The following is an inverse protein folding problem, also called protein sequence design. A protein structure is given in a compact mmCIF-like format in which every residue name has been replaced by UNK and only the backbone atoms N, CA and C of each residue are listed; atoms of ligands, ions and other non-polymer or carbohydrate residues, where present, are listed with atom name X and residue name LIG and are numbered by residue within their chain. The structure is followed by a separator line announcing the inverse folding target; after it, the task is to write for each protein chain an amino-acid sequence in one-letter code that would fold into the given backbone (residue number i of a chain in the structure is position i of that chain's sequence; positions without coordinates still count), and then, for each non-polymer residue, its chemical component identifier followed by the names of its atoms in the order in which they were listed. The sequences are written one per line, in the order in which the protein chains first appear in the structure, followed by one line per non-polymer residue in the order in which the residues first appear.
data_IF_369267562369
#
_entry.id   IF_369267562369
#
_cell.length_a   1.000
_cell.length_b   1.000
_cell.length_c   1.000
_cell.angle_alpha   90.00
_cell.angle_beta   90.00
_cell.angle_gamma   90.00
#
_symmetry.space_group_name_H-M   'P 1'
#
loop_
_entity.id
_entity.type
_entity.pdbx_description
1 polymer ?
#
# COMPACT_ATOMS: atom_id res chain seq x y z
N UNK A 1 9.65 3.95 -13.72
CA UNK A 1 10.34 3.38 -12.71
C UNK A 1 10.49 2.01 -13.04
N UNK A 2 12.08 2.14 -13.16
CA UNK A 2 13.43 0.56 -13.21
C UNK A 2 13.35 0.40 -12.09
N UNK A 3 12.92 -0.67 -11.82
CA UNK A 3 13.30 -1.64 -9.92
C UNK A 3 14.63 -2.20 -10.77
N UNK A 4 14.86 -2.79 -12.01
CA UNK A 4 15.51 -3.38 -12.59
C UNK A 4 17.29 -2.59 -12.40
N UNK A 5 17.82 -1.49 -11.86
CA UNK A 5 18.51 -0.96 -11.92
C UNK A 5 19.05 -0.38 -10.06
N UNK A 6 17.92 -0.44 -9.10
CA UNK A 6 18.21 -0.49 -7.79
C UNK A 6 19.16 -1.15 -7.23
N UNK A 7 20.16 -1.33 -6.58
CA UNK A 7 21.35 -2.06 -5.97
C UNK A 7 21.24 -1.83 -4.61
N UNK A 8 21.72 -2.83 -3.60
CA UNK A 8 21.36 -2.36 -2.53
C UNK A 8 20.48 -2.51 -1.32
N UNK A 9 20.05 -1.58 -0.65
CA UNK A 9 18.98 -2.28 0.41
C UNK A 9 18.09 -1.18 -0.09
N UNK A 10 17.88 -0.71 -1.39
CA UNK A 10 16.87 -0.38 -1.83
C UNK A 10 16.71 -1.37 -3.19
N UNK A 11 16.97 -2.26 -3.64
CA UNK A 11 16.47 -3.57 -4.12
C UNK A 11 15.14 -3.93 -3.65
N UNK A 12 13.71 -3.90 -4.38
CA UNK A 12 13.12 -4.98 -3.89
C UNK A 12 12.26 -5.50 -4.84
N UNK A 13 12.47 -6.93 -4.25
CA UNK A 13 12.66 -8.27 -5.15
C UNK A 13 11.14 -8.46 -5.95
N UNK A 14 9.92 -7.67 -5.59
CA UNK A 14 8.83 -7.98 -5.93
C UNK A 14 7.80 -6.66 -5.43
N UNK A 15 6.86 -6.27 -6.74
CA UNK A 15 5.99 -5.33 -6.73
C UNK A 15 4.95 -5.17 -4.99
N UNK A 16 4.70 -6.13 -4.62
CA UNK A 16 4.53 -6.57 -3.43
C UNK A 16 5.24 -5.63 -2.29
N UNK A 17 6.49 -5.80 -2.22
CA UNK A 17 7.63 -5.20 -1.28
C UNK A 17 7.68 -3.84 -1.42
N UNK A 18 7.64 -3.32 -2.83
CA UNK A 18 7.72 -2.27 -3.42
C UNK A 18 6.08 -0.96 -2.41
N UNK A 19 5.14 -2.30 -1.93
CA UNK A 19 4.07 -1.61 -1.70
C UNK A 19 3.83 -1.87 -0.22
N UNK A 20 4.62 -2.88 0.22
CA UNK A 20 4.42 -3.29 2.19
C UNK A 20 5.57 -2.40 2.86
N UNK A 21 5.20 -1.11 3.14
CA UNK A 21 5.97 -0.16 3.63
C UNK A 21 5.03 -0.02 5.14
N UNK A 22 5.99 1.40 5.99
CA UNK A 22 5.11 1.87 6.95
C UNK A 22 4.77 2.96 6.80
N UNK A 23 3.13 3.43 7.21
CA UNK A 23 1.79 4.35 6.27
C UNK A 23 1.67 5.25 7.84
N UNK A 24 1.82 6.73 7.60
CA UNK A 24 1.04 7.30 8.75
C UNK A 24 -0.40 7.49 8.22
N UNK A 25 -1.12 6.66 8.59
CA UNK A 25 -2.46 6.51 8.36
C UNK A 25 -3.53 6.67 9.93
N UNK A 26 -4.87 6.87 9.79
CA UNK A 26 -5.67 6.31 10.68
C UNK A 26 -6.38 5.09 11.11
N UNK A 27 -5.82 3.98 12.16
CA UNK A 27 -6.33 3.27 12.57
C UNK A 27 -7.80 2.29 12.07
N UNK A 28 -8.40 3.67 12.62
CA UNK A 28 -10.20 3.17 12.93
C UNK A 28 -10.63 2.95 10.77
N UNK A 29 -10.03 3.67 10.47
CA UNK A 29 -10.35 4.30 8.72
C UNK A 29 -9.47 3.12 8.05
N UNK A 30 -8.48 2.70 8.47
CA UNK A 30 -7.31 1.76 7.91
C UNK A 30 -8.41 0.12 8.35
N UNK A 31 -8.88 0.23 9.28
CA UNK A 31 -9.14 -1.04 9.86
C UNK A 31 -10.77 -1.71 8.76
N UNK A 32 -10.76 -0.32 8.04
CA UNK A 32 -12.78 -0.60 7.62
C UNK A 32 -12.28 -0.77 6.19
N UNK A 33 -10.91 -0.79 5.54
CA UNK A 33 -10.76 -1.18 4.32
C UNK A 33 -10.63 -2.18 3.84
N UNK A 34 -11.71 -2.86 2.64
CA UNK A 34 -11.32 -3.85 2.50
C UNK A 34 -9.79 -4.24 1.16
N UNK A 35 -9.53 -2.98 0.31
CA UNK A 35 -8.60 -3.49 -0.31
C UNK A 35 -7.18 -2.22 -0.26
N UNK A 36 -5.91 -2.64 -0.32
CA UNK A 36 -5.25 -1.01 -0.01
C UNK A 36 -4.29 -1.35 -1.83
N UNK A 37 -4.67 -0.13 -2.29
CA UNK A 37 -4.14 -0.25 -3.75
C UNK A 37 -2.38 0.65 -3.76
N UNK A 38 -2.06 0.39 -4.73
CA UNK A 38 -0.67 0.73 -4.38
C UNK A 38 -0.73 1.17 -5.93
N UNK A 39 -0.62 2.93 -6.00
CA UNK A 39 -1.13 3.81 -7.34
C UNK A 39 0.52 4.17 -8.30
N UNK A 40 0.74 3.78 -9.30
CA UNK A 40 1.88 4.66 -9.90
C UNK A 40 1.47 5.27 -11.07
N UNK A 41 1.56 6.45 -11.06
CA UNK A 41 1.22 7.44 -12.29
C UNK A 41 -0.37 7.56 -12.45
N UNK A 42 -1.21 7.53 -11.46
CA UNK A 42 -2.57 7.34 -11.68
C UNK A 42 -3.16 5.79 -12.00
N UNK A 43 -1.97 4.69 -11.99
CA UNK A 43 -2.36 3.50 -12.68
C UNK A 43 -2.57 2.84 -11.27
N UNK A 44 -3.34 2.08 -10.59
CA UNK A 44 -3.04 0.93 -9.85
C UNK A 44 -2.38 0.22 -10.24
N UNK A 45 -1.14 0.08 -9.70
CA UNK A 45 -0.22 -1.57 -9.97
C UNK A 45 -0.59 -2.70 -9.15
N UNK A 46 -0.79 -2.57 -8.04
CA UNK A 46 -1.09 -3.63 -6.80
C UNK A 46 -1.96 -3.49 -6.29
N UNK A 47 -2.95 -4.36 -5.88
CA UNK A 47 -4.44 -4.58 -5.53
C UNK A 47 -3.75 -5.71 -3.70
N UNK A 48 -3.59 -4.87 -2.71
CA UNK A 48 -3.44 -5.74 -1.40
C UNK A 48 -4.85 -6.27 -0.69
N UNK A 49 -5.28 -6.93 -0.37
CA UNK A 49 -6.45 -7.51 0.16
C UNK A 49 -5.95 -7.86 1.74
N UNK A 50 -6.19 -7.09 2.71
CA UNK A 50 -5.94 -6.92 4.26
C UNK A 50 -6.26 -8.35 4.52
N UNK A 51 -5.27 -8.88 5.26
CA UNK A 51 -5.74 -10.55 5.49
C UNK A 51 -5.43 -10.23 7.37
N UNK A 52 -5.15 -9.36 7.43
CA UNK A 52 -4.85 -9.11 9.42
C UNK A 52 -4.81 -7.69 9.62
N UNK A 53 -5.39 -7.60 10.72
CA UNK A 53 -5.56 -5.47 11.49
C UNK A 53 -4.39 -4.98 11.14
N UNK A 54 -4.49 -3.64 11.31
CA UNK A 54 -2.79 -3.13 10.67
C UNK A 54 -2.00 -2.95 12.18
N UNK A 55 -0.42 -3.35 12.00
CA UNK A 55 0.00 -3.15 13.05
C UNK A 55 1.04 -2.00 13.82
N UNK A 56 0.84 -1.56 14.90
CA UNK A 56 1.81 -0.12 14.77
C UNK A 56 3.56 -0.48 14.88
N UNK A 57 4.17 0.06 13.80
CA UNK A 57 5.59 -0.05 13.72
C UNK A 57 5.64 1.32 13.93
N UNK A 58 6.86 1.46 15.21
CA UNK A 58 7.94 2.83 15.20
C UNK A 58 9.39 2.93 15.35
N UNK A 59 9.58 1.57 15.00
CA UNK A 59 11.09 1.23 14.59
C UNK A 59 11.32 0.32 12.74
N UNK A 60 11.48 0.92 11.98
CA UNK A 60 11.61 0.18 10.78
C UNK A 60 12.71 -0.68 10.78
N UNK A 61 13.04 -1.71 9.39
CA UNK A 61 13.83 -2.56 9.38
C UNK A 61 15.06 -2.69 9.53
N UNK A 62 15.57 -1.49 9.09
CA UNK A 62 17.00 -0.75 8.94
C UNK A 62 17.20 -0.14 10.72
N UNK A 63 16.91 0.09 11.14
CA UNK A 63 16.91 0.57 12.46
C UNK A 63 16.38 2.04 12.78
N UNK A 64 15.46 2.47 11.75
CA UNK A 64 15.07 4.15 11.94
C UNK A 64 14.30 4.15 12.65
N UNK A 65 14.19 5.10 13.66
CA UNK A 65 13.09 5.54 14.49
C UNK A 65 12.25 6.24 13.60
N UNK A 66 10.88 5.46 14.09
CA UNK A 66 9.52 6.84 13.64
C UNK A 66 9.33 8.08 14.53
N UNK A 67 9.46 9.09 14.26
CA UNK A 67 8.61 10.31 15.34
C UNK A 67 7.64 10.16 15.21
N UNK A 68 6.28 9.39 14.67
CA UNK A 68 5.20 9.20 14.87
C UNK A 68 4.97 7.59 14.45
N UNK A 69 4.47 6.97 15.10
CA UNK A 69 4.01 5.84 14.56
C UNK A 69 3.14 5.30 13.28
N UNK A 70 4.02 4.62 12.81
CA UNK A 70 3.44 4.12 11.56
C UNK A 70 2.90 2.99 11.35
N UNK A 71 1.69 2.64 10.56
CA UNK A 71 0.93 1.45 9.93
C UNK A 71 1.79 0.33 9.28
N UNK A 72 1.57 -1.06 9.23
CA UNK A 72 1.78 -1.69 8.35
C UNK A 72 0.94 -2.95 8.34
N UNK A 73 0.68 -3.28 7.30
CA UNK A 73 -0.67 -4.25 7.04
C UNK A 73 0.16 -5.52 6.46
N UNK A 74 -0.17 -6.84 6.82
CA UNK A 74 -0.07 -7.57 5.75
C UNK A 74 -1.35 -8.07 5.00
N UNK A 75 -1.07 -8.65 3.73
CA UNK A 75 -2.10 -8.85 2.97
C UNK A 75 -1.62 -9.26 1.70
N UNK A 76 -2.84 -10.08 0.91
CA UNK A 76 -2.32 -10.92 -0.21
C UNK A 76 -2.70 -9.74 -0.98
N UNK A 77 -1.88 -10.24 -2.41
CA UNK A 77 -1.87 -9.35 -3.71
C UNK A 77 -2.87 -10.47 -5.04
N UNK A 78 -2.85 -11.82 -4.72
CA UNK A 78 -3.14 -12.90 -5.44
C UNK A 78 -5.45 -13.35 -5.54
N UNK A 79 -5.81 -12.38 -5.19
CA UNK A 79 -7.18 -11.80 -4.76
C UNK A 79 -7.80 -11.62 -5.86
N UNK A 80 -8.78 -12.21 -6.68
CA UNK A 80 -9.31 -12.08 -7.94
C UNK A 80 -10.07 -10.91 -7.85
N UNK A 81 -10.46 -10.85 -7.29
CA UNK A 81 -12.37 -9.76 -7.09
C UNK A 81 -11.57 -8.51 -7.03
N UNK A 82 -10.15 -8.00 -5.99
CA UNK A 82 -9.86 -6.82 -6.18
C UNK A 82 -8.80 -7.06 -6.97
N UNK A 83 -8.10 -7.84 -7.82
CA UNK A 83 -7.28 -7.63 -9.17
C UNK A 83 -8.56 -7.13 -10.06
N UNK A 84 -9.49 -7.76 -10.45
CA UNK A 84 -10.32 -7.55 -11.57
C UNK A 84 -11.02 -6.23 -11.62
N UNK A 85 -11.10 -6.02 -10.12
CA UNK A 85 -11.89 -4.51 -9.76
C UNK A 85 -11.09 -3.46 -10.12
N UNK A 86 -10.03 -3.27 -9.58
CA UNK A 86 -8.86 -2.61 -9.99
C UNK A 86 -7.33 -2.30 -10.28
N UNK A 87 -7.02 -3.62 -10.65
CA UNK A 87 -5.72 -3.81 -11.31
C UNK A 87 -5.57 -3.22 -12.45
N UNK A 88 -4.91 -2.19 -13.04
CA UNK A 88 -4.49 -1.38 -14.19
C UNK A 88 -5.47 -0.67 -14.47
N UNK A 89 -6.34 -0.21 -13.91
CA UNK A 89 -7.31 0.91 -13.38
C UNK A 89 -6.60 2.22 -13.35
N UNK A 90 -7.69 2.97 -13.93
CA UNK A 90 -6.85 4.31 -14.21
C UNK A 90 -7.95 5.19 -12.60
N UNK A 91 -6.67 5.59 -11.89
CA UNK A 91 -7.45 6.32 -10.45
C UNK A 91 -8.43 7.13 -10.59
N UNK A 92 -8.16 8.16 -11.56
CA UNK A 92 -9.37 8.81 -12.45
C UNK A 92 -10.63 8.06 -12.91
N UNK A 93 -10.74 6.87 -13.31
CA UNK A 93 -11.43 6.37 -13.85
C UNK A 93 -12.67 6.51 -12.59
N UNK A 94 -12.36 6.40 -11.62
CA UNK A 94 -13.34 6.43 -10.31
C UNK A 94 -13.41 7.51 -9.55
N UNK A 95 -14.75 7.71 -9.11
CA UNK A 95 -15.07 9.15 -8.65
C UNK A 95 -14.46 8.78 -6.96
N UNK A 96 -13.50 8.90 -6.55
CA UNK A 96 -12.53 8.54 -5.47
C UNK A 96 -12.29 9.95 -4.83
N UNK A 97 -13.36 10.79 -3.76
CA UNK A 97 -13.01 11.97 -2.57
C UNK A 97 -11.72 12.31 -3.29
N UNK A 98 -11.74 13.67 -3.31
CA UNK A 98 -10.47 14.57 -3.30
C UNK A 98 -9.51 14.77 -2.26
N UNK A 99 -8.39 14.08 -2.67
CA UNK A 99 -7.25 14.52 -1.35
C UNK A 99 -6.69 13.18 -0.63
N UNK A 100 -5.37 12.79 -1.39
CA UNK A 100 -4.21 12.29 -0.12
C UNK A 100 -3.58 11.01 -0.97
N UNK A 101 -2.30 10.84 -0.20
CA UNK A 101 -1.16 9.99 -0.49
C UNK A 101 -1.79 8.70 -0.60
N UNK A 102 -2.60 8.52 0.85
CA UNK A 102 -3.26 7.07 1.21
C UNK A 102 -4.67 7.60 1.16
N UNK A 103 -5.72 6.88 0.78
CA UNK A 103 -7.06 6.62 0.16
C UNK A 103 -7.37 5.31 1.23
N UNK A 104 -8.73 6.30 1.63
CA UNK A 104 -9.47 4.74 2.53
C UNK A 104 -10.59 4.30 1.48
N UNK A 105 -11.19 3.36 1.16
CA UNK A 105 -12.61 2.78 0.91
C UNK A 105 -13.15 2.23 1.59
N UNK A 106 -14.49 2.73 2.46
CA UNK A 106 -15.47 2.41 3.36
C UNK A 106 -16.18 0.87 2.82
#
# INVERSE_FOLDING_TARGET
YRQAQAEGVYMRPNIYECARKYWYLDKNRADKADYVLGVYRGVVRVVIKPTSSWLPVNIADDGTVFKKTRYMIEGKTDDLLGNDLYLHRDVRDFPFGSGGVIRYIP
#
